data_IF_373803687478
#
_entry.id   IF_373803687478
#
_cell.length_a   1.000
_cell.length_b   1.000
_cell.length_c   1.000
_cell.angle_alpha   90.00
_cell.angle_beta   90.00
_cell.angle_gamma   90.00
#
_symmetry.space_group_name_H-M   'P 1'
#
loop_
_entity.id
_entity.type
_entity.pdbx_description
1 polymer ?
#
# COMPACT_ATOMS: atom_id res chain seq x y z
N UNK A 1 -15.63 -26.16 10.31
CA UNK A 1 -15.77 -25.95 12.14
C UNK A 1 -17.63 -25.03 12.52
N UNK A 2 -17.99 -24.62 11.18
CA UNK A 2 -19.57 -24.14 11.15
C UNK A 2 -19.60 -22.85 12.12
N UNK A 3 -18.35 -21.84 11.90
CA UNK A 3 -18.64 -20.62 12.69
C UNK A 3 -17.49 -19.61 11.38
N UNK A 4 -18.39 -18.36 11.46
CA UNK A 4 -18.09 -17.37 10.24
C UNK A 4 -17.03 -16.80 10.94
N UNK A 5 -16.34 -16.77 10.17
CA UNK A 5 -14.86 -15.56 10.00
C UNK A 5 -14.81 -14.17 9.65
N UNK A 6 -14.11 -13.40 10.02
CA UNK A 6 -13.36 -12.13 9.35
C UNK A 6 -12.38 -12.17 9.37
N UNK A 7 -11.79 -11.79 7.92
CA UNK A 7 -9.95 -12.26 7.51
C UNK A 7 -9.30 -10.70 8.08
N UNK A 8 -8.36 -11.11 9.25
CA UNK A 8 -7.22 -9.80 9.27
C UNK A 8 -6.23 -10.41 9.29
N UNK A 9 -5.37 -11.38 8.23
CA UNK A 9 -4.00 -11.35 8.61
C UNK A 9 -2.67 -10.63 8.50
N UNK A 10 -1.99 -10.65 9.35
CA UNK A 10 -0.64 -10.20 9.78
C UNK A 10 -0.24 -9.17 8.76
N UNK A 11 0.07 -10.03 8.11
CA UNK A 11 0.96 -10.01 6.44
C UNK A 11 0.42 -8.59 5.47
N UNK A 12 -0.75 -8.48 5.57
CA UNK A 12 -1.87 -7.43 4.50
C UNK A 12 -2.72 -6.59 5.42
N UNK A 13 -3.00 -7.06 6.50
CA UNK A 13 -4.42 -6.09 6.93
C UNK A 13 -4.14 -5.33 8.66
N UNK A 14 -2.44 -5.45 9.20
CA UNK A 14 -1.79 -4.68 10.28
C UNK A 14 -1.26 -4.14 9.85
N UNK A 15 -2.11 -2.51 10.16
CA UNK A 15 -1.52 -1.27 9.80
C UNK A 15 -0.70 -0.58 10.65
N UNK A 16 -0.14 -1.16 11.78
CA UNK A 16 0.69 -0.86 12.40
C UNK A 16 2.46 -1.07 11.95
N UNK A 17 2.30 -1.68 11.02
CA UNK A 17 3.69 -2.01 10.29
C UNK A 17 3.88 -0.90 9.29
N UNK A 18 5.55 -0.45 9.05
CA UNK A 18 5.69 0.28 7.75
C UNK A 18 5.20 0.07 6.41
N UNK A 19 4.65 1.22 6.15
CA UNK A 19 4.00 0.94 4.76
C UNK A 19 5.13 1.73 3.51
N UNK A 20 6.57 2.12 3.93
CA UNK A 20 7.51 3.07 3.19
C UNK A 20 8.81 2.47 4.13
N UNK A 21 10.20 3.04 3.54
CA UNK A 21 11.58 2.50 4.06
C UNK A 21 11.17 3.21 5.07
N UNK A 22 11.75 2.22 6.31
CA UNK A 22 12.19 2.74 7.76
C UNK A 22 12.49 3.68 8.25
N UNK A 23 13.70 4.25 7.03
CA UNK A 23 14.44 5.21 7.70
C UNK A 23 13.85 6.63 7.32
N UNK A 24 12.82 7.03 6.50
CA UNK A 24 11.78 8.21 6.52
C UNK A 24 10.60 8.06 7.29
N UNK A 25 10.13 6.97 7.57
CA UNK A 25 8.80 6.57 8.81
C UNK A 25 8.98 6.95 9.79
N UNK A 26 7.72 6.99 10.24
CA UNK A 26 7.55 7.44 12.04
C UNK A 26 8.04 5.78 12.28
N UNK A 27 8.86 5.67 13.76
CA UNK A 27 8.92 4.53 13.89
C UNK A 27 7.35 3.86 14.35
N UNK A 28 7.51 2.38 14.08
CA UNK A 28 6.52 1.14 14.55
C UNK A 28 7.53 0.43 15.04
N UNK A 29 5.75 -1.03 15.30
CA UNK A 29 6.45 -2.11 16.09
C UNK A 29 7.17 -2.90 14.75
N UNK A 30 7.29 -2.98 13.81
CA UNK A 30 8.59 -3.25 12.05
C UNK A 30 7.38 -3.94 11.53
N UNK A 31 7.72 -4.98 10.73
CA UNK A 31 7.29 -5.51 9.80
C UNK A 31 6.95 -4.74 8.86
N UNK A 32 6.93 -5.23 7.23
CA UNK A 32 6.86 -4.35 6.39
C UNK A 32 5.40 -4.48 5.05
N UNK A 33 4.23 -3.40 5.43
CA UNK A 33 3.11 -3.69 4.68
C UNK A 33 2.47 -2.39 3.93
N UNK A 34 2.92 -2.94 2.13
CA UNK A 34 2.80 -1.15 1.69
C UNK A 34 1.51 -1.35 0.74
N UNK A 35 1.18 -0.26 0.29
CA UNK A 35 -0.21 -0.29 -0.44
C UNK A 35 -0.57 -1.30 -1.28
N UNK A 36 0.71 -1.35 -2.16
CA UNK A 36 0.21 -2.27 -3.12
C UNK A 36 0.35 -4.07 -2.52
N UNK A 37 0.60 -4.20 -1.58
CA UNK A 37 0.69 -5.69 -1.23
C UNK A 37 -0.33 -5.40 0.21
N UNK A 38 -1.25 -4.51 0.31
CA UNK A 38 -2.13 -4.65 1.15
C UNK A 38 -3.29 -4.98 0.00
N UNK A 39 -3.55 -4.21 -0.80
CA UNK A 39 -3.95 -4.23 -2.02
C UNK A 39 -4.94 -5.78 -2.54
N UNK A 40 -3.23 -6.35 -2.94
CA UNK A 40 -3.22 -7.72 -3.55
C UNK A 40 -3.60 -8.73 -2.57
N UNK A 41 -4.20 -8.45 -1.43
CA UNK A 41 -4.58 -9.41 -0.29
C UNK A 41 -6.10 -9.95 -1.20
N UNK A 42 -6.20 -11.44 -0.93
CA UNK A 42 -7.71 -12.25 -1.12
C UNK A 42 -7.66 -12.58 0.08
N UNK A 43 -9.07 -12.18 0.59
CA UNK A 43 -9.35 -12.78 2.08
C UNK A 43 -9.78 -13.93 1.89
N UNK A 44 -10.42 -15.25 0.39
CA UNK A 44 -10.31 -16.03 0.69
C UNK A 44 -9.54 -17.32 -0.21
N UNK A 45 -8.73 -17.92 0.50
CA UNK A 45 -7.73 -18.98 0.33
C UNK A 45 -8.22 -19.40 -0.76
N UNK A 46 -7.11 -19.47 -1.88
CA UNK A 46 -7.54 -20.37 -3.13
C UNK A 46 -7.72 -22.02 -3.29
N UNK A 47 -7.32 -22.55 -2.20
CA UNK A 47 -7.79 -24.08 -1.69
C UNK A 47 -9.20 -23.94 -0.82
N UNK A 48 -9.59 -22.97 -0.77
CA UNK A 48 -11.17 -22.95 -0.02
C UNK A 48 -11.79 -23.48 -0.53
N UNK A 49 -12.83 -24.64 -0.06
CA UNK A 49 -13.80 -24.93 -0.90
C UNK A 49 -15.04 -24.30 -0.74
N UNK A 50 -16.56 -24.89 -1.61
CA UNK A 50 -17.62 -24.11 -1.36
C UNK A 50 -18.23 -23.21 0.03
N UNK A 51 -18.25 -24.43 1.30
CA UNK A 51 -18.23 -24.45 2.28
C UNK A 51 -17.69 -23.47 3.24
N UNK A 52 -16.31 -23.45 3.24
CA UNK A 52 -15.22 -22.75 3.93
C UNK A 52 -15.38 -21.34 3.33
N UNK A 53 -15.77 -21.26 2.76
CA UNK A 53 -15.88 -19.48 1.26
C UNK A 53 -17.23 -19.06 1.86
N UNK A 54 -18.28 -19.79 2.00
CA UNK A 54 -19.35 -19.27 2.97
C UNK A 54 -19.35 -18.84 4.40
N UNK A 55 -18.33 -19.34 4.54
CA UNK A 55 -18.00 -18.79 6.53
C UNK A 55 -17.03 -17.35 6.12
N UNK A 56 -16.97 -17.14 5.13
CA UNK A 56 -15.94 -15.93 5.03
C UNK A 56 -16.48 -14.86 4.80
N UNK A 57 -16.97 -14.29 6.24
CA UNK A 57 -18.17 -13.26 5.96
C UNK A 57 -17.52 -11.46 5.97
N UNK A 58 -16.08 -11.24 5.99
CA UNK A 58 -15.34 -10.25 5.77
C UNK A 58 -13.91 -9.75 6.10
N UNK A 59 -13.38 -8.78 5.86
CA UNK A 59 -12.17 -8.30 5.94
C UNK A 59 -12.35 -7.32 7.34
N UNK A 60 -11.11 -7.18 8.04
CA UNK A 60 -10.50 -6.83 9.12
C UNK A 60 -9.55 -5.96 9.39
N UNK A 61 -9.28 -4.29 9.36
CA UNK A 61 -7.47 -3.96 9.34
C UNK A 61 -7.35 -4.04 11.11
N UNK A 62 -6.48 -4.43 11.57
CA UNK A 62 -5.91 -4.06 12.47
C UNK A 62 -4.73 -2.82 12.81
N UNK A 63 -5.16 -1.60 13.90
CA UNK A 63 -3.88 -0.51 14.00
C UNK A 63 -3.65 -0.50 15.55
N UNK A 64 -2.95 -0.98 15.99
CA UNK A 64 -1.83 -1.11 17.53
C UNK A 64 -1.78 -0.01 17.52
N UNK A 65 -1.83 0.76 18.76
CA UNK A 65 -1.43 1.99 19.27
C UNK A 65 -0.08 2.50 19.54
N UNK A 66 0.80 1.34 20.18
CA UNK A 66 2.04 1.39 20.92
C UNK A 66 3.32 2.46 20.21
N UNK A 67 3.08 2.46 19.10
CA UNK A 67 3.88 3.65 18.21
C UNK A 67 3.34 4.53 17.65
N UNK A 68 2.02 4.93 17.79
CA UNK A 68 1.17 5.94 17.52
C UNK A 68 0.73 7.00 18.40
N UNK A 69 1.91 7.94 18.96
CA UNK A 69 2.06 8.93 20.16
C UNK A 69 0.44 10.23 19.74
N UNK A 70 -0.05 10.36 18.51
CA UNK A 70 -0.38 11.41 18.03
C UNK A 70 -1.35 10.83 16.76
N UNK A 71 -2.51 11.51 16.67
CA UNK A 71 -3.86 12.03 15.56
C UNK A 71 -3.29 11.26 14.04
N UNK A 72 -1.90 12.27 14.20
CA UNK A 72 -1.26 12.46 12.62
C UNK A 72 -0.83 11.19 12.42
N UNK A 73 0.11 10.61 13.75
CA UNK A 73 1.05 9.21 13.40
C UNK A 73 -0.57 8.06 13.07
N UNK A 74 -1.56 8.41 13.41
CA UNK A 74 -2.38 7.00 13.46
C UNK A 74 -3.10 7.45 11.99
N UNK A 75 -3.22 8.45 11.67
CA UNK A 75 -3.99 8.94 10.28
C UNK A 75 -3.01 8.31 8.90
N UNK A 76 -1.26 8.93 9.56
CA UNK A 76 -0.40 8.12 8.29
C UNK A 76 0.02 6.68 8.80
N UNK A 77 -0.18 6.34 9.22
CA UNK A 77 -0.54 4.55 9.52
C UNK A 77 -1.10 3.95 9.05
N UNK A 78 -2.68 4.27 9.11
CA UNK A 78 -3.84 3.82 8.42
C UNK A 78 -4.13 4.14 7.11
N UNK A 79 -3.88 5.39 6.79
CA UNK A 79 -4.18 6.03 5.27
C UNK A 79 -2.81 5.81 4.54
N UNK A 80 -2.52 5.56 3.33
CA UNK A 80 -4.10 4.69 2.21
C UNK A 80 -4.33 3.36 2.49
N UNK A 81 -3.75 2.64 3.13
CA UNK A 81 -4.00 1.34 3.44
C UNK A 81 -5.53 0.99 3.67
N UNK A 82 -6.20 1.34 4.70
CA UNK A 82 -7.49 1.43 4.98
C UNK A 82 -8.73 1.59 3.79
N UNK A 83 -7.92 2.34 2.78
CA UNK A 83 -9.03 2.73 1.14
C UNK A 83 -8.68 1.06 0.92
N UNK A 84 -7.31 1.11 0.43
CA UNK A 84 -7.12 -0.84 0.07
C UNK A 84 -8.41 -1.83 0.91
N UNK A 85 -7.70 -2.08 1.77
CA UNK A 85 -8.72 -3.13 2.88
C UNK A 85 -10.47 -2.81 2.62
N UNK A 86 -11.00 -1.72 2.24
CA UNK A 86 -12.30 -1.52 2.09
C UNK A 86 -12.60 -2.21 0.36
N UNK A 87 -11.91 -1.82 -0.20
CA UNK A 87 -12.16 -2.27 -1.64
C UNK A 87 -11.74 -3.76 -1.38
N UNK A 88 -11.05 -4.56 -0.71
CA UNK A 88 -10.92 -6.01 -0.81
C UNK A 88 -12.26 -6.45 -0.34
N UNK A 89 -12.77 -5.23 0.65
CA UNK A 89 -13.57 -5.81 1.65
C UNK A 89 -15.12 -5.98 0.48
N UNK A 90 -15.62 -5.54 -0.62
CA UNK A 90 -16.55 -4.31 -1.73
C UNK A 90 -16.39 -5.39 -3.05
N UNK A 91 -15.30 -5.51 -3.24
CA UNK A 91 -14.75 -5.95 -4.54
C UNK A 91 -14.30 -7.53 -4.91
N UNK A 92 -14.90 -8.15 -5.61
CA UNK A 92 -14.66 -9.41 -5.70
C UNK A 92 -13.29 -9.50 -6.15
N UNK A 93 -12.19 -10.19 -6.18
CA UNK A 93 -10.84 -10.10 -6.71
C UNK A 93 -10.86 -10.29 -7.95
N UNK A 94 -11.90 -11.21 -8.84
CA UNK A 94 -11.52 -11.24 -9.68
C UNK A 94 -11.94 -9.85 -10.48
N UNK A 95 -12.31 -8.49 -10.14
CA UNK A 95 -12.79 -7.24 -10.31
C UNK A 95 -11.56 -6.66 -10.11
N UNK A 96 -10.77 -6.86 -8.97
CA UNK A 96 -9.91 -5.68 -8.19
C UNK A 96 -8.67 -4.94 -9.58
N UNK A 97 -8.30 -4.34 -9.74
CA UNK A 97 -7.16 -3.71 -10.83
C UNK A 97 -6.93 -2.75 -9.84
N UNK A 98 -5.25 -2.21 -9.94
CA UNK A 98 -4.29 -2.41 -8.94
C UNK A 98 -4.49 -0.50 -10.07
N UNK A 99 -4.20 -0.33 -11.02
CA UNK A 99 -3.84 0.75 -11.86
C UNK A 99 -5.17 1.45 -11.54
N UNK A 100 -6.73 0.96 -11.90
CA UNK A 100 -8.21 1.49 -12.07
C UNK A 100 -8.01 1.87 -10.23
N UNK A 101 -7.97 1.41 -9.46
CA UNK A 101 -7.62 1.66 -7.53
C UNK A 101 -6.79 2.73 -7.40
N UNK A 102 -5.58 3.44 -8.04
CA UNK A 102 -4.79 4.24 -7.93
C UNK A 102 -5.26 5.56 -8.91
N UNK A 103 -5.99 5.31 -9.88
CA UNK A 103 -6.63 6.36 -10.23
C UNK A 103 -8.08 7.30 -9.37
N UNK A 104 -8.86 6.06 -8.63
CA UNK A 104 -9.38 6.82 -7.56
C UNK A 104 -9.02 7.38 -6.09
N UNK A 105 -7.91 6.78 -6.20
CA UNK A 105 -7.15 7.53 -5.14
C UNK A 105 -6.64 8.88 -4.93
N UNK A 106 -6.46 9.21 -6.37
CA UNK A 106 -6.24 10.87 -6.59
C UNK A 106 -6.92 11.85 -5.81
N UNK A 107 -8.83 11.39 -6.38
CA UNK A 107 -9.97 11.87 -5.32
C UNK A 107 -9.87 11.56 -4.22
N UNK A 108 -9.44 10.08 -3.52
CA UNK A 108 -10.09 10.19 -2.26
C UNK A 108 -8.58 10.57 -0.82
N UNK A 109 -7.52 11.09 -1.66
CA UNK A 109 -6.32 11.92 -1.47
C UNK A 109 -6.70 12.92 -1.21
N UNK A 110 -7.73 13.90 -1.62
CA UNK A 110 -8.32 15.16 -1.53
C UNK A 110 -9.53 14.85 -0.60
N UNK A 111 -10.49 14.03 -0.51
CA UNK A 111 -11.36 13.88 0.44
C UNK A 111 -10.59 14.02 1.90
N UNK A 112 -9.65 12.91 1.84
CA UNK A 112 -8.60 12.61 3.29
C UNK A 112 -8.27 14.38 3.49
N UNK A 113 -7.74 14.85 2.71
CA UNK A 113 -7.38 16.35 3.11
C UNK A 113 -8.67 16.77 3.41
N UNK A 114 -9.50 17.50 3.09
CA UNK A 114 -10.79 18.04 3.09
C UNK A 114 -11.53 17.61 4.41
N UNK A 115 -11.09 16.19 5.07
CA UNK A 115 -12.06 15.83 6.60
C UNK A 115 -10.35 15.91 7.53
N UNK A 116 -9.03 16.71 6.92
CA UNK A 116 -8.14 16.93 7.78
C UNK A 116 -7.05 15.73 8.05
N UNK A 117 -7.51 15.12 7.22
CA UNK A 117 -6.91 13.32 7.46
C UNK A 117 -5.02 13.55 7.36
N UNK A 118 -4.41 13.11 7.99
CA UNK A 118 -3.12 13.42 7.40
C UNK A 118 -2.31 11.80 6.67
N UNK A 119 -2.71 11.30 5.69
CA UNK A 119 -2.13 10.28 5.38
C UNK A 119 -1.05 10.01 5.04
N UNK A 120 -0.41 8.63 5.09
CA UNK A 120 0.63 8.59 4.12
C UNK A 120 1.26 9.03 2.89
N UNK A 121 2.56 9.80 2.32
CA UNK A 121 2.15 10.39 0.76
C UNK A 121 2.81 9.73 -0.32
N UNK A 122 3.54 8.66 0.55
CA UNK A 122 4.52 7.63 -0.51
C UNK A 122 3.72 6.83 -2.03
N UNK A 123 2.31 6.93 -1.59
CA UNK A 123 1.64 6.94 -3.04
C UNK A 123 1.98 7.82 -4.29
N UNK A 124 2.47 9.32 -3.84
CA UNK A 124 3.07 10.24 -5.00
C UNK A 124 4.99 9.84 -5.54
N UNK A 125 5.66 9.18 -4.23
CA UNK A 125 7.10 9.37 -4.29
C UNK A 125 7.19 8.01 -5.39
N UNK A 126 8.83 8.18 -6.26
CA UNK A 126 8.79 7.11 -7.43
C UNK A 126 9.58 6.06 -5.89
N UNK A 127 9.17 4.98 -6.65
CA UNK A 127 9.85 3.49 -5.59
C UNK A 127 10.88 3.42 -7.04
N UNK A 128 12.17 2.87 -6.18
CA UNK A 128 13.28 2.48 -6.71
C UNK A 128 13.69 1.29 -6.60
N UNK A 129 13.43 0.23 -7.27
CA UNK A 129 13.55 -1.23 -7.33
C UNK A 129 14.75 -1.60 -8.49
N UNK A 130 15.68 -1.84 -7.58
CA UNK A 130 16.74 -2.58 -8.18
C UNK A 130 17.22 -3.90 -8.03
N UNK A 131 17.61 -4.40 -9.02
CA UNK A 131 17.68 -5.93 -8.95
C UNK A 131 19.82 -6.26 -9.87
N UNK A 132 20.36 -6.71 -9.26
CA UNK A 132 21.48 -7.13 -9.41
C UNK A 132 21.65 -7.82 -11.05
N UNK A 133 22.24 -8.51 -11.59
CA UNK A 133 22.14 -9.38 -12.84
C UNK A 133 23.78 -10.36 -12.50
N UNK A 134 23.50 -11.79 -12.82
CA UNK A 134 24.32 -12.11 -13.46
C UNK A 134 26.39 -11.76 -13.28
N UNK A 135 25.95 -10.43 -14.39
CA UNK A 135 27.07 -9.76 -14.95
C UNK A 135 27.67 -8.95 -14.26
N UNK A 136 26.87 -8.75 -13.00
CA UNK A 136 27.39 -7.16 -12.40
C UNK A 136 26.85 -6.33 -12.65
N UNK A 137 25.65 -6.39 -13.38
CA UNK A 137 24.75 -4.81 -13.70
C UNK A 137 23.94 -4.69 -13.35
N UNK A 138 23.98 -3.81 -12.53
CA UNK A 138 22.18 -3.37 -11.63
C UNK A 138 21.39 -2.49 -12.64
N UNK A 139 19.70 -3.57 -13.14
CA UNK A 139 19.06 -3.31 -13.23
C UNK A 139 18.24 -2.19 -12.53
N UNK A 140 17.57 -1.11 -12.72
CA UNK A 140 17.27 -0.20 -12.34
C UNK A 140 15.48 0.01 -12.79
N UNK A 141 14.87 0.07 -11.94
CA UNK A 141 12.85 0.38 -12.60
C UNK A 141 12.45 1.08 -11.57
N UNK A 142 12.07 2.29 -12.27
CA UNK A 142 11.44 3.20 -11.52
C UNK A 142 9.99 2.90 -11.32
N UNK A 143 9.05 3.38 -10.27
CA UNK A 143 7.99 3.02 -10.40
C UNK A 143 7.04 4.31 -9.51
N UNK A 144 5.85 4.80 -9.76
CA UNK A 144 5.15 5.90 -9.12
C UNK A 144 3.50 5.27 -9.12
N UNK A 145 3.07 5.50 -8.49
CA UNK A 145 1.19 4.82 -8.30
C UNK A 145 0.69 6.13 -8.70
N UNK A 146 0.75 6.98 -8.50
CA UNK A 146 0.62 8.72 -9.19
C UNK A 146 0.25 8.59 -10.70
N UNK A 147 -1.06 8.09 -11.20
CA UNK A 147 -1.34 8.09 -12.87
C UNK A 147 -0.71 8.91 -13.47
N UNK A 148 -0.48 8.92 -14.37
CA UNK A 148 -0.08 10.16 -15.79
C UNK A 148 1.37 10.72 -15.07
N UNK A 149 2.36 10.69 -13.87
CA UNK A 149 3.42 10.97 -13.49
C UNK A 149 4.46 10.72 -14.73
N UNK A 150 5.49 11.99 -14.80
CA UNK A 150 6.15 11.99 -15.46
C UNK A 150 7.74 11.70 -14.60
N UNK A 151 8.48 10.69 -14.82
CA UNK A 151 9.74 10.11 -14.23
C UNK A 151 10.78 11.30 -14.28
N UNK A 152 11.65 11.87 -13.89
CA UNK A 152 12.60 12.53 -14.11
C UNK A 152 13.75 11.76 -13.19
N UNK A 153 15.07 11.13 -13.92
CA UNK A 153 16.07 10.69 -13.25
C UNK A 153 17.61 11.08 -13.64
N UNK A 154 18.65 11.47 -12.78
CA UNK A 154 19.89 11.56 -12.99
C UNK A 154 20.47 10.11 -12.32
N UNK A 155 21.89 10.32 -13.06
CA UNK A 155 22.72 8.83 -12.49
C UNK A 155 24.44 9.30 -12.24
N UNK A 156 24.09 10.89 -11.57
CA UNK A 156 25.51 11.41 -11.13
C UNK A 156 25.39 12.36 -10.06
N UNK A 157 24.24 11.41 -9.18
CA UNK A 157 24.18 12.11 -8.08
C UNK A 157 23.41 13.21 -7.51
N UNK A 158 22.87 14.34 -8.94
CA UNK A 158 22.15 15.72 -9.23
C UNK A 158 20.73 15.50 -8.52
N UNK A 159 20.24 16.17 -7.73
CA UNK A 159 18.93 16.25 -8.03
C UNK A 159 17.78 16.38 -8.97
N UNK A 160 16.98 15.44 -9.81
CA UNK A 160 16.31 15.69 -10.56
C UNK A 160 15.75 16.51 -11.00
N UNK A 161 15.03 17.18 -12.33
CA UNK A 161 14.30 18.41 -12.54
C UNK A 161 13.66 17.85 -13.69
N UNK A 162 12.92 18.73 -14.07
CA UNK A 162 12.16 18.85 -15.56
C UNK A 162 12.85 18.91 -16.57
N UNK A 163 14.12 19.40 -16.73
CA UNK A 163 15.05 19.25 -18.01
C UNK A 163 15.89 17.95 -17.66
N UNK A 164 16.38 17.07 -16.50
CA UNK A 164 16.70 15.52 -16.56
C UNK A 164 16.26 14.67 -17.58
N UNK A 165 16.85 13.34 -17.59
CA UNK A 165 16.42 12.33 -18.71
C UNK A 165 14.67 12.00 -17.78
N UNK A 166 13.93 11.37 -18.85
CA UNK A 166 12.69 10.99 -18.98
C UNK A 166 12.83 9.84 -18.69
N UNK A 167 12.23 8.96 -17.89
CA UNK A 167 12.09 7.82 -17.51
C UNK A 167 10.79 7.09 -18.58
#
# INVERSE_FOLDING_TARGET
AGHDAIMTPNPYAYLDHYQEEPEIAPVTIGGYNTLKKTYSYNPVPADADSLVKQHIIGVQANCWAEYMPTEDNRDYQIFPRLIAISETGWTPMKKKNFTSFCNRMVEDFQRLEAMGVKPCLNFFDVNINTRATQEGVLNVELETFYPGAQIYYTTHGEQPSIHANLY
#
